data_IF_200872581753
#
_entry.id   IF_200872581753
#
_cell.length_a   1.000
_cell.length_b   1.000
_cell.length_c   1.000
_cell.angle_alpha   90.00
_cell.angle_beta   90.00
_cell.angle_gamma   90.00
#
_symmetry.space_group_name_H-M   'P 1'
#
loop_
_entity.id
_entity.type
_entity.pdbx_description
1 polymer ?
#
# COMPACT_ATOMS: atom_id res chain seq x y z
N UNK A 1 0.93 15.62 4.63
CA UNK A 1 -0.51 15.17 5.35
C UNK A 1 -1.05 14.26 4.97
N UNK A 2 -1.42 12.79 4.74
CA UNK A 2 -2.15 12.26 3.81
C UNK A 2 -3.33 12.36 3.94
N UNK A 3 -3.93 12.34 5.52
CA UNK A 3 -5.31 12.62 5.61
C UNK A 3 -5.89 13.61 5.82
N UNK A 4 -5.43 14.95 4.92
CA UNK A 4 -5.85 16.21 5.73
C UNK A 4 -6.12 16.35 7.10
N UNK A 5 -6.29 17.57 7.25
CA UNK A 5 -6.35 18.25 8.89
C UNK A 5 -7.84 18.95 8.62
N UNK A 6 -8.08 19.46 10.87
CA UNK A 6 -8.83 20.16 10.70
C UNK A 6 -10.52 19.90 10.58
N UNK A 7 -11.23 20.67 10.26
CA UNK A 7 -12.91 20.26 10.11
C UNK A 7 -13.20 19.84 9.44
N UNK A 8 -12.27 19.30 8.60
CA UNK A 8 -12.66 18.37 7.33
C UNK A 8 -11.25 16.89 6.98
N UNK A 9 -10.68 16.77 8.22
CA UNK A 9 -9.99 15.64 7.97
C UNK A 9 -10.35 14.08 7.77
N UNK A 10 -9.91 13.36 6.97
CA UNK A 10 -9.88 12.17 7.20
C UNK A 10 -10.60 11.42 7.75
N UNK A 11 -12.39 11.32 7.48
CA UNK A 11 -13.34 10.41 9.21
C UNK A 11 -12.30 9.40 9.68
N UNK A 12 -12.16 8.28 8.25
CA UNK A 12 -11.45 6.91 8.63
C UNK A 12 -9.80 6.84 9.06
N UNK A 13 -9.08 8.47 9.06
CA UNK A 13 -7.84 8.53 8.80
C UNK A 13 -7.23 7.39 10.44
N UNK A 14 -7.84 7.28 11.44
CA UNK A 14 -7.16 6.33 12.36
C UNK A 14 -7.65 4.68 11.84
N UNK A 15 -8.60 4.56 11.61
CA UNK A 15 -9.00 3.44 10.79
C UNK A 15 -8.00 3.06 9.91
N UNK A 16 -7.61 3.77 8.98
CA UNK A 16 -6.58 3.28 7.81
C UNK A 16 -5.56 3.32 8.16
N UNK A 17 -5.21 3.78 9.17
CA UNK A 17 -3.83 3.54 10.26
C UNK A 17 -3.84 2.23 10.86
N UNK A 18 -4.92 1.77 11.75
CA UNK A 18 -4.76 0.58 11.49
C UNK A 18 -4.64 -0.83 11.11
N UNK A 19 -5.60 -0.50 9.97
CA UNK A 19 -5.98 -1.12 9.03
C UNK A 19 -4.18 -1.78 8.07
N UNK A 20 -3.77 -0.47 8.25
CA UNK A 20 -2.28 -0.55 7.12
C UNK A 20 -1.40 -1.07 7.95
N UNK A 21 -1.54 -0.57 9.15
CA UNK A 21 -0.12 -1.48 10.42
C UNK A 21 -0.41 -3.03 10.30
N UNK A 22 -1.61 -3.05 10.92
CA UNK A 22 -2.06 -4.39 11.12
C UNK A 22 -1.60 -5.66 9.64
N UNK A 23 -2.11 -5.11 8.70
CA UNK A 23 -1.80 -5.59 7.66
C UNK A 23 -0.39 -5.78 6.94
N UNK A 24 0.13 -5.10 6.90
CA UNK A 24 1.30 -5.12 6.68
C UNK A 24 2.50 -5.59 7.77
N UNK A 25 2.26 -5.54 8.72
CA UNK A 25 2.75 -6.38 9.92
C UNK A 25 2.62 -7.57 9.43
N UNK A 26 1.66 -8.29 9.39
CA UNK A 26 1.19 -9.74 9.29
C UNK A 26 1.61 -10.09 7.66
N UNK A 27 1.64 -9.44 6.78
CA UNK A 27 2.18 -9.28 5.57
C UNK A 27 3.57 -10.09 5.63
N UNK A 28 4.42 -9.17 6.32
CA UNK A 28 5.74 -8.92 6.89
C UNK A 28 5.86 -10.05 7.28
N UNK A 29 5.46 -10.60 8.70
CA UNK A 29 5.75 -11.80 9.41
C UNK A 29 5.75 -12.61 8.67
N UNK A 30 4.75 -13.19 8.04
CA UNK A 30 4.53 -14.76 7.37
C UNK A 30 5.11 -14.93 6.12
N UNK A 31 5.38 -14.02 5.21
CA UNK A 31 6.08 -13.88 4.16
C UNK A 31 7.14 -13.51 3.83
N UNK A 32 7.95 -13.69 2.97
CA UNK A 32 9.08 -13.31 2.11
C UNK A 32 8.38 -12.58 1.00
N UNK A 33 8.61 -11.77 0.71
CA UNK A 33 8.63 -11.17 -0.49
C UNK A 33 9.38 -10.56 -1.78
N UNK A 34 9.08 -11.22 -2.96
CA UNK A 34 10.08 -10.53 -4.23
C UNK A 34 9.01 -9.91 -5.14
N UNK A 35 10.04 -9.18 -6.09
CA UNK A 35 8.91 -8.68 -7.39
C UNK A 35 9.49 -9.50 -8.73
N UNK A 36 8.67 -10.08 -9.43
CA UNK A 36 9.48 -10.67 -10.52
C UNK A 36 9.83 -9.39 -11.33
N UNK A 37 9.63 -8.52 -12.21
CA UNK A 37 10.35 -7.22 -12.64
C UNK A 37 9.90 -6.09 -11.88
N UNK A 38 10.66 -4.89 -11.88
CA UNK A 38 10.66 -4.28 -11.37
C UNK A 38 10.38 -2.93 -12.36
N UNK A 39 9.55 -2.66 -12.53
CA UNK A 39 9.19 -1.74 -13.66
C UNK A 39 9.33 0.07 -13.86
N UNK A 40 10.32 0.88 -12.37
CA UNK A 40 10.64 1.91 -12.45
C UNK A 40 9.48 2.93 -12.34
N UNK A 41 9.35 4.07 -12.19
CA UNK A 41 8.45 5.15 -12.21
C UNK A 41 6.90 4.36 -12.98
N UNK A 42 6.12 4.22 -12.66
CA UNK A 42 4.79 3.11 -12.93
C UNK A 42 3.71 3.99 -12.36
N UNK A 43 3.57 5.16 -12.15
CA UNK A 43 2.55 5.93 -11.71
C UNK A 43 1.45 6.60 -12.72
N UNK A 44 0.06 5.86 -12.49
CA UNK A 44 -1.16 6.46 -13.16
C UNK A 44 -1.69 7.70 -12.51
N UNK A 45 -1.12 8.99 -13.49
CA UNK A 45 -1.65 9.72 -13.30
C UNK A 45 -3.08 10.86 -14.11
N UNK A 46 -3.43 9.86 -14.53
CA UNK A 46 -4.74 10.27 -14.61
C UNK A 46 -6.06 9.93 -13.48
N UNK A 47 -5.97 9.26 -12.33
CA UNK A 47 -6.88 8.68 -11.70
C UNK A 47 -7.16 10.15 -10.69
N UNK A 48 -8.10 9.50 -9.68
CA UNK A 48 -8.53 10.51 -8.64
C UNK A 48 -7.68 10.05 -7.62
N UNK A 49 -7.28 8.51 -7.40
CA UNK A 49 -5.98 8.37 -6.44
C UNK A 49 -5.25 8.27 -7.51
N UNK A 50 -3.73 8.25 -6.57
CA UNK A 50 -2.34 8.00 -7.22
C UNK A 50 -2.84 6.35 -6.93
N UNK A 51 -2.44 5.83 -7.78
CA UNK A 51 -2.38 4.25 -8.47
C UNK A 51 -0.93 3.89 -8.93
N UNK A 52 -0.61 2.58 -9.49
CA UNK A 52 0.39 1.83 -10.88
C UNK A 52 -0.33 2.18 -11.51
N UNK A 53 0.33 2.22 -13.16
CA UNK A 53 -0.03 2.47 -14.16
C UNK A 53 0.08 1.04 -15.16
N UNK A 54 0.99 0.07 -14.25
CA UNK A 54 0.56 -0.98 -14.91
C UNK A 54 0.48 -1.35 -13.64
N UNK A 55 -0.34 -3.29 -13.57
CA UNK A 55 -0.17 -4.11 -12.56
C UNK A 55 1.14 -4.26 -11.99
N UNK A 56 1.62 -4.76 -10.49
CA UNK A 56 2.46 -5.38 -10.16
C UNK A 56 1.96 -6.38 -9.63
N UNK A 57 3.55 -7.47 -10.01
CA UNK A 57 3.38 -8.86 -9.56
C UNK A 57 4.23 -8.77 -8.78
N UNK A 58 3.67 -9.34 -7.23
CA UNK A 58 4.13 -9.94 -5.96
C UNK A 58 4.60 -10.70 -5.87
N UNK A 59 5.77 -11.79 -5.45
CA UNK A 59 5.49 -13.32 -5.62
C UNK A 59 6.13 -13.40 -4.10
N UNK A 60 5.34 -14.21 -3.42
CA UNK A 60 5.64 -14.34 -1.80
C UNK A 60 5.74 -15.77 -1.44
N UNK A 61 6.85 -16.14 -0.50
CA UNK A 61 6.58 -17.34 0.30
C UNK A 61 6.50 -17.64 1.42
N UNK A 62 6.01 -18.37 1.72
CA UNK A 62 5.98 -18.44 3.85
C UNK A 62 7.38 -18.54 4.14
N UNK A 63 7.15 -17.42 5.41
CA UNK A 63 8.42 -17.92 6.55
C UNK A 63 8.65 -18.93 7.28
N UNK A 64 9.29 -19.39 7.48
CA UNK A 64 9.84 -20.35 8.94
C UNK A 64 9.30 -19.57 9.94
#
# INVERSE_FOLDING_TARGET
>A
MAFGGGKRVCAGAMQAMLIACASIGRMVHEFEWSLKEDSGEDINTLGLTTQKLNPMLAVIKPRK
#
